data_IF_379396276655
#
_entry.id   IF_379396276655
#
_cell.length_a   1.000
_cell.length_b   1.000
_cell.length_c   1.000
_cell.angle_alpha   90.00
_cell.angle_beta   90.00
_cell.angle_gamma   90.00
#
_symmetry.space_group_name_H-M   'P 1'
#
loop_
_entity.id
_entity.type
_entity.pdbx_description
1 polymer ?
#
# COMPACT_ATOMS: atom_id res chain seq x y z
N UNK A 1 -6.64 24.21 7.37
CA UNK A 1 -7.63 23.20 6.85
C UNK A 1 -8.68 23.99 6.61
N UNK A 2 -9.25 24.53 7.87
CA UNK A 2 -10.61 25.43 7.48
C UNK A 2 -10.79 26.46 7.06
N UNK A 3 -9.63 26.89 6.69
CA UNK A 3 -9.74 28.24 5.80
C UNK A 3 -10.63 27.76 4.34
N UNK A 4 -9.54 26.29 3.66
CA UNK A 4 -9.65 25.83 2.58
C UNK A 4 -10.91 25.18 2.12
N UNK A 5 -11.35 24.93 3.55
CA UNK A 5 -12.57 23.92 3.13
C UNK A 5 -13.81 24.88 3.28
N UNK A 6 -13.87 26.02 4.04
CA UNK A 6 -14.84 27.17 3.89
C UNK A 6 -14.56 27.66 2.57
N UNK A 7 -13.55 28.23 1.88
CA UNK A 7 -13.45 28.70 0.74
C UNK A 7 -13.63 27.93 -0.88
N UNK A 8 -13.56 26.94 -0.48
CA UNK A 8 -14.10 25.54 -1.07
C UNK A 8 -15.59 25.27 -1.28
N UNK A 9 -16.39 24.92 0.20
CA UNK A 9 -17.74 25.45 -0.05
C UNK A 9 -18.29 26.37 0.34
N UNK A 10 -17.99 27.44 -0.03
CA UNK A 10 -18.57 28.69 -0.03
C UNK A 10 -18.61 29.02 -1.47
N UNK A 11 -17.62 29.20 -2.17
CA UNK A 11 -17.42 28.68 -3.59
C UNK A 11 -18.33 28.24 -4.07
N UNK A 12 -18.54 26.13 -4.03
CA UNK A 12 -19.36 25.92 -4.62
C UNK A 12 -21.01 25.09 -4.22
N UNK A 13 -21.30 25.75 -3.00
CA UNK A 13 -22.43 25.27 -2.37
C UNK A 13 -23.02 26.41 -1.88
N UNK A 14 -22.93 27.79 -1.66
CA UNK A 14 -23.96 29.08 -1.59
C UNK A 14 -23.84 29.68 -2.78
N UNK A 15 -23.30 29.69 -3.58
CA UNK A 15 -23.75 30.28 -5.46
C UNK A 15 -24.93 29.62 -5.78
N UNK A 16 -25.28 28.40 -5.22
CA UNK A 16 -26.03 27.62 -5.29
C UNK A 16 -27.63 27.56 -5.01
N UNK A 17 -27.58 28.69 -3.87
CA UNK A 17 -28.46 28.68 -2.44
C UNK A 17 -29.56 27.56 -1.60
N UNK A 18 -28.51 26.75 -1.45
CA UNK A 18 -29.30 25.63 -0.85
C UNK A 18 -29.04 25.74 0.43
N UNK A 19 -27.98 26.52 0.98
CA UNK A 19 -27.33 26.36 2.49
C UNK A 19 -27.05 27.68 3.02
N UNK A 20 -27.31 27.21 4.71
CA UNK A 20 -27.12 29.17 4.79
C UNK A 20 -26.13 29.05 6.03
N UNK A 21 -25.37 30.27 6.27
CA UNK A 21 -24.10 30.23 6.98
C UNK A 21 -24.00 28.91 8.41
N UNK A 22 -24.96 28.87 8.79
CA UNK A 22 -24.99 28.12 9.90
C UNK A 22 -25.05 26.54 9.78
N UNK A 23 -25.85 26.58 8.67
CA UNK A 23 -25.63 25.34 8.15
C UNK A 23 -24.22 24.40 7.25
N UNK A 24 -23.61 25.60 7.00
CA UNK A 24 -22.29 25.56 6.10
C UNK A 24 -21.21 25.54 7.31
N UNK A 25 -21.00 26.26 8.60
CA UNK A 25 -20.19 25.85 9.40
C UNK A 25 -20.71 24.62 10.23
N UNK A 26 -22.06 23.85 10.87
CA UNK A 26 -22.06 22.83 10.58
C UNK A 26 -21.30 21.96 9.69
N UNK A 27 -21.56 21.70 8.74
CA UNK A 27 -20.96 20.62 7.44
C UNK A 27 -19.35 20.73 7.96
N UNK A 28 -18.84 21.98 7.54
CA UNK A 28 -18.11 22.09 8.48
C UNK A 28 -17.19 21.08 9.12
N UNK A 29 -17.35 21.64 10.66
CA UNK A 29 -17.15 21.17 11.46
C UNK A 29 -17.29 19.32 11.32
N UNK A 30 -18.05 18.95 11.15
CA UNK A 30 -18.32 17.73 10.80
C UNK A 30 -17.49 16.77 10.23
N UNK A 31 -17.00 17.67 8.88
CA UNK A 31 -16.28 16.80 7.70
C UNK A 31 -14.78 17.10 8.38
N UNK A 32 -14.77 17.90 9.22
CA UNK A 32 -13.11 18.39 9.74
C UNK A 32 -13.08 17.19 11.33
N UNK A 33 -13.90 17.10 11.89
CA UNK A 33 -14.65 16.04 12.85
C UNK A 33 -14.01 14.41 11.99
N UNK A 34 -14.97 13.96 11.19
CA UNK A 34 -14.83 12.90 10.39
C UNK A 34 -13.19 12.60 9.83
N UNK A 35 -12.89 13.69 9.17
CA UNK A 35 -11.84 13.82 8.29
C UNK A 35 -10.51 13.25 9.52
N UNK A 36 -10.76 14.08 10.32
CA UNK A 36 -9.47 13.67 11.64
C UNK A 36 -9.65 12.38 12.43
N UNK A 37 -11.11 11.82 12.72
CA UNK A 37 -11.56 10.34 13.18
C UNK A 37 -10.66 9.27 12.69
N UNK A 38 -10.92 9.66 11.04
CA UNK A 38 -10.50 8.83 9.67
C UNK A 38 -9.25 8.47 10.00
N UNK A 39 -8.61 9.84 9.84
CA UNK A 39 -6.52 10.18 9.81
C UNK A 39 -6.23 9.60 10.74
N UNK A 40 -6.98 9.67 11.68
CA UNK A 40 -5.94 8.91 12.90
C UNK A 40 -6.61 7.25 13.22
N UNK A 41 -7.75 6.90 12.56
CA UNK A 41 -7.62 5.44 12.49
C UNK A 41 -6.49 4.85 11.54
N UNK A 42 -6.38 5.59 10.58
CA UNK A 42 -5.68 5.25 9.23
C UNK A 42 -4.04 5.33 9.74
N UNK A 43 -3.27 6.08 10.86
CA UNK A 43 -2.20 5.81 11.63
C UNK A 43 -2.24 4.97 12.18
N UNK A 44 -3.28 4.32 13.63
CA UNK A 44 -3.26 3.99 13.84
C UNK A 44 -3.19 2.16 13.68
N UNK A 45 -3.92 2.20 12.33
CA UNK A 45 -3.90 0.85 11.29
C UNK A 45 -2.08 0.87 10.78
N UNK A 46 -1.85 1.09 10.68
CA UNK A 46 -0.33 1.54 9.64
C UNK A 46 0.64 1.21 11.06
N UNK A 47 0.61 1.60 11.89
CA UNK A 47 1.14 1.49 13.38
C UNK A 47 1.25 0.54 13.61
N UNK A 48 -0.61 -0.50 13.94
CA UNK A 48 -0.21 -1.46 14.32
C UNK A 48 -0.20 -3.00 13.29
N UNK A 49 -0.14 -2.16 12.14
CA UNK A 49 0.35 -3.20 11.27
C UNK A 49 1.83 -3.56 11.19
N UNK A 50 2.72 -2.67 11.48
CA UNK A 50 4.33 -2.25 11.68
C UNK A 50 4.54 -3.09 12.86
N UNK A 51 3.78 -3.12 14.27
CA UNK A 51 4.05 -3.57 15.25
C UNK A 51 3.75 -5.04 15.39
N UNK A 52 2.76 -5.29 14.49
CA UNK A 52 2.27 -6.71 14.67
C UNK A 52 3.33 -7.66 13.64
N UNK A 53 4.58 -6.61 12.98
CA UNK A 53 5.39 -7.49 12.37
C UNK A 53 6.41 -8.05 13.55
N UNK A 54 6.27 -9.03 14.12
CA UNK A 54 7.28 -9.96 14.91
C UNK A 54 8.32 -9.69 14.65
N UNK A 55 9.66 -8.77 15.53
CA UNK A 55 10.85 -8.26 15.11
C UNK A 55 12.03 -10.07 14.92
N UNK A 56 11.24 -11.04 15.56
CA UNK A 56 11.94 -11.83 15.68
C UNK A 56 11.65 -13.52 14.39
N UNK A 57 10.62 -12.45 13.43
CA UNK A 57 10.47 -12.80 11.86
C UNK A 57 12.30 -13.26 10.93
N UNK A 58 12.17 -14.15 10.61
CA UNK A 58 13.27 -14.26 9.39
C UNK A 58 12.55 -13.39 8.25
N UNK A 59 13.67 -12.80 7.58
CA UNK A 59 13.97 -12.05 6.36
C UNK A 59 12.77 -13.14 5.45
N UNK A 60 12.78 -14.25 5.45
CA UNK A 60 11.59 -15.27 4.40
C UNK A 60 10.25 -14.72 5.00
N UNK A 61 10.07 -14.58 6.13
CA UNK A 61 8.49 -14.33 6.44
C UNK A 61 8.44 -13.06 6.19
N UNK A 62 8.96 -12.29 6.35
CA UNK A 62 8.57 -10.89 6.02
C UNK A 62 8.31 -10.38 4.68
N UNK A 63 9.11 -11.82 3.98
CA UNK A 63 8.36 -11.21 2.54
C UNK A 63 7.39 -12.10 2.16
N UNK A 64 7.20 -13.06 2.95
CA UNK A 64 5.96 -13.68 2.57
C UNK A 64 4.58 -12.85 2.97
N UNK A 65 4.98 -12.40 4.24
CA UNK A 65 3.67 -11.32 4.82
C UNK A 65 3.55 -10.02 3.78
N UNK A 66 4.55 -9.70 3.23
CA UNK A 66 4.68 -8.82 2.14
C UNK A 66 3.64 -9.29 0.70
N UNK A 67 4.25 -10.47 0.43
CA UNK A 67 3.69 -10.79 -0.65
C UNK A 67 2.09 -11.34 -0.52
N UNK A 68 1.40 -11.63 0.49
CA UNK A 68 0.21 -11.63 0.88
C UNK A 68 -0.36 -10.43 0.80
N UNK A 69 0.13 -9.44 1.40
CA UNK A 69 -0.44 -8.08 1.33
C UNK A 69 -0.45 -7.38 -0.31
N UNK A 70 0.49 -7.81 -1.18
CA UNK A 70 0.26 -7.61 -2.28
C UNK A 70 -0.83 -7.81 -3.20
N UNK A 71 -1.19 -9.24 -2.84
CA UNK A 71 -2.10 -9.86 -2.93
C UNK A 71 -3.84 -9.70 -3.22
N UNK A 72 -3.34 -9.07 -1.86
CA UNK A 72 -4.99 -8.83 -1.45
C UNK A 72 -5.46 -7.23 -1.34
N UNK A 73 -4.20 -6.12 -2.15
CA UNK A 73 -4.30 -5.30 -2.50
C UNK A 73 -4.92 -4.83 -3.79
N UNK A 74 -3.61 -5.37 -4.63
CA UNK A 74 -4.10 -5.47 -6.03
C UNK A 74 -5.01 -6.52 -6.67
N UNK A 75 -5.56 -7.49 -5.74
CA UNK A 75 -6.63 -8.64 -6.50
C UNK A 75 -5.94 -9.36 -7.34
N UNK A 76 -4.71 -9.93 -6.84
CA UNK A 76 -4.02 -10.70 -8.07
C UNK A 76 -4.01 -11.86 -7.88
N UNK A 77 -4.04 -13.24 -8.21
CA UNK A 77 -4.53 -14.61 -7.61
C UNK A 77 -2.96 -14.93 -7.08
N UNK A 78 -1.66 -14.05 -6.72
CA UNK A 78 -0.45 -14.63 -6.32
C UNK A 78 0.77 -13.59 -6.62
N UNK A 79 1.47 -13.85 -5.50
CA UNK A 79 2.81 -13.12 -5.57
C UNK A 79 3.80 -13.66 -5.45
N UNK A 80 4.95 -13.57 -6.11
CA UNK A 80 6.33 -14.02 -5.65
C UNK A 80 7.57 -12.90 -5.71
N UNK A 81 8.40 -12.73 -4.20
CA UNK A 81 9.56 -12.07 -4.88
C UNK A 81 10.62 -12.48 -4.88
N UNK A 82 11.33 -12.01 -5.45
CA UNK A 82 12.57 -12.40 -6.04
C UNK A 82 13.67 -11.81 -5.69
N UNK A 83 14.68 -12.06 -4.67
CA UNK A 83 16.57 -11.16 -4.23
C UNK A 83 17.19 -11.80 -5.81
N UNK A 84 17.85 -10.56 -6.59
CA UNK A 84 18.45 -10.29 -7.40
C UNK A 84 20.18 -10.51 -5.98
N UNK A 85 21.01 -11.60 -6.82
CA UNK A 85 22.17 -11.76 -6.31
C UNK A 85 23.10 -10.96 -7.68
N UNK A 86 24.22 -9.90 -7.77
CA UNK A 86 24.55 -9.63 -8.46
C UNK A 86 26.43 -9.93 -8.98
N UNK A 87 26.50 -10.97 -8.20
CA UNK A 87 27.57 -11.96 -8.82
C UNK A 87 27.15 -12.84 -9.40
N UNK A 88 26.17 -13.59 -8.91
CA UNK A 88 25.99 -14.67 -9.72
C UNK A 88 25.37 -14.43 -10.83
N UNK A 89 24.72 -13.18 -10.79
CA UNK A 89 23.18 -12.70 -11.88
C UNK A 89 22.27 -13.60 -12.07
N UNK A 90 21.74 -13.85 -10.62
CA UNK A 90 20.27 -14.95 -10.80
C UNK A 90 19.74 -14.13 -9.53
N UNK A 91 18.67 -14.80 -9.47
CA UNK A 91 17.55 -14.30 -8.90
C UNK A 91 16.82 -15.69 -8.21
N UNK A 92 16.55 -15.67 -6.91
CA UNK A 92 16.41 -16.37 -5.87
C UNK A 92 14.94 -16.18 -5.34
N UNK A 93 14.07 -17.38 -5.58
CA UNK A 93 12.96 -17.02 -4.49
C UNK A 93 12.79 -16.97 -3.12
N UNK A 94 12.71 -16.10 -2.60
CA UNK A 94 12.45 -15.89 -1.20
C UNK A 94 11.09 -15.67 -0.42
N UNK A 95 10.13 -14.59 -1.11
CA UNK A 95 8.86 -14.82 -0.21
C UNK A 95 7.84 -15.12 -1.66
N UNK A 96 6.30 -15.39 -1.09
CA UNK A 96 5.24 -16.05 -2.33
C UNK A 96 4.18 -16.21 -1.03
N UNK A 97 2.98 -15.44 -1.70
CA UNK A 97 1.76 -15.99 -1.77
C UNK A 97 0.90 -16.60 -2.81
N UNK A 98 0.26 -17.66 -2.46
CA UNK A 98 -1.17 -17.60 -3.17
C UNK A 98 -0.21 -18.97 -4.87
N UNK A 99 1.09 -19.24 -4.13
CA UNK A 99 1.86 -19.96 -5.21
C UNK A 99 2.41 -21.43 -4.38
N UNK A 100 2.43 -22.59 -4.61
CA UNK A 100 3.36 -23.66 -3.79
C UNK A 100 4.61 -23.70 -4.18
N UNK A 101 5.45 -24.15 -2.89
CA UNK A 101 6.76 -24.18 -3.18
C UNK A 101 7.38 -25.33 -4.25
N UNK A 102 6.42 -25.89 -4.50
CA UNK A 102 6.66 -26.80 -5.19
C UNK A 102 6.42 -26.65 -6.41
N UNK A 103 5.91 -25.83 -7.30
CA UNK A 103 5.69 -25.12 -8.51
C UNK A 103 7.18 -24.24 -8.88
N UNK A 104 7.71 -23.53 -7.95
CA UNK A 104 9.02 -22.56 -7.83
C UNK A 104 10.41 -22.88 -8.15
N UNK A 105 10.88 -22.47 -9.20
CA UNK A 105 11.84 -22.88 -9.19
C UNK A 105 12.68 -21.88 -8.06
N UNK A 106 13.55 -22.34 -7.28
CA UNK A 106 14.47 -22.07 -5.98
C UNK A 106 15.14 -20.73 -6.63
N UNK A 107 15.47 -20.68 -8.11
CA UNK A 107 16.82 -19.71 -8.59
C UNK A 107 16.72 -19.85 -9.76
N UNK A 108 16.36 -18.41 -10.41
CA UNK A 108 16.59 -18.67 -11.40
C UNK A 108 17.56 -17.42 -12.84
N UNK A 109 18.43 -17.99 -13.85
CA UNK A 109 19.38 -16.45 -14.36
C UNK A 109 18.19 -15.31 -14.50
N UNK A 110 19.32 -14.50 -14.06
CA UNK A 110 18.62 -13.13 -14.79
C UNK A 110 18.27 -13.07 -16.21
N UNK A 111 18.93 -13.49 -17.47
CA UNK A 111 19.00 -13.72 -18.80
C UNK A 111 17.74 -14.67 -19.21
N UNK A 112 17.07 -14.12 -20.08
CA UNK A 112 15.88 -14.52 -20.78
C UNK A 112 14.78 -14.92 -19.95
N UNK A 113 14.35 -14.23 -18.63
CA UNK A 113 13.04 -13.91 -17.62
C UNK A 113 12.67 -13.02 -17.51
N UNK A 114 11.25 -12.81 -17.65
CA UNK A 114 10.55 -11.56 -17.31
C UNK A 114 11.33 -10.53 -16.21
N UNK A 115 11.12 -11.79 -14.68
CA UNK A 115 11.80 -10.94 -13.76
C UNK A 115 13.25 -10.28 -14.11
N UNK A 116 14.21 -11.03 -14.81
CA UNK A 116 15.49 -10.18 -15.05
C UNK A 116 15.37 -9.09 -15.94
N UNK A 117 14.58 -9.12 -16.86
CA UNK A 117 14.21 -8.11 -18.39
C UNK A 117 13.72 -6.67 -16.91
N UNK A 118 13.22 -6.84 -16.11
CA UNK A 118 12.89 -5.57 -14.76
C UNK A 118 14.10 -5.53 -14.19
N UNK A 119 15.00 -5.97 -13.97
CA UNK A 119 16.29 -5.73 -13.13
C UNK A 119 17.31 -5.36 -14.21
N UNK A 120 17.36 -5.58 -15.15
CA UNK A 120 18.08 -4.59 -16.63
C UNK A 120 17.62 -3.56 -16.80
N UNK A 121 16.60 -3.05 -17.19
CA UNK A 121 16.08 -1.79 -17.64
C UNK A 121 15.93 -0.94 -16.60
N UNK A 122 16.37 -1.46 -14.78
CA UNK A 122 15.89 -0.35 -13.52
C UNK A 122 17.75 -0.13 -13.63
N UNK A 123 18.66 -0.02 -14.35
CA UNK A 123 20.02 0.10 -13.75
C UNK A 123 20.42 0.68 -14.61
#
# INVERSE_FOLDING_TARGET
MKKKLEDFFSQHLLQKGNLSEGQLQELINTVESEYQSWFLSTIIQEIEEIMSIDPSLSFREILEVAAERIVHNLAADAATIRLFDPDSLRLTSFGSYGVSDYQRLSTIPVKNTISGTVVQEQR
#
